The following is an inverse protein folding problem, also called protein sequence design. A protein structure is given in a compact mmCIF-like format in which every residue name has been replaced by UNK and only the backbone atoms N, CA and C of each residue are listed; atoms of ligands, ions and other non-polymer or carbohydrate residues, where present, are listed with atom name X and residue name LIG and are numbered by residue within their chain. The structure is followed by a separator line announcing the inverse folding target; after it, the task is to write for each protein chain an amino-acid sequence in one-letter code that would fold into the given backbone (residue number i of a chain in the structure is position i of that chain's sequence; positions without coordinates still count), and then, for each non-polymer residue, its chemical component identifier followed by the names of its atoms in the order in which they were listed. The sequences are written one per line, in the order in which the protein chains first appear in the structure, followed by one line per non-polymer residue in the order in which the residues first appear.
data_IF_866710671093
#
_entry.id   IF_866710671093
#
_cell.length_a   1.000
_cell.length_b   1.000
_cell.length_c   1.000
_cell.angle_alpha   90.00
_cell.angle_beta   90.00
_cell.angle_gamma   90.00
#
_symmetry.space_group_name_H-M   'P 1'
#
loop_
_entity.id
_entity.type
_entity.pdbx_description
1 polymer ?
#
# COMPACT_ATOMS: atom_id res chain seq x y z
N UNK A 1 27.33 -3.44 -4.61
CA UNK A 1 25.51 -2.75 -4.40
C UNK A 1 24.72 -3.59 -4.32
N UNK A 2 23.97 -4.27 -3.88
CA UNK A 2 22.33 -4.81 -4.60
C UNK A 2 21.52 -3.87 -5.64
N UNK A 3 21.99 -4.05 -7.02
CA UNK A 3 20.81 -3.39 -7.63
C UNK A 3 19.57 -3.11 -7.40
N UNK A 4 18.65 -2.50 -6.70
CA UNK A 4 17.07 -2.44 -6.89
C UNK A 4 16.40 -1.92 -7.84
N UNK A 5 15.78 -2.41 -8.99
CA UNK A 5 14.89 -1.56 -10.10
C UNK A 5 13.53 -0.99 -9.09
N UNK A 6 13.37 0.20 -9.21
CA UNK A 6 11.88 0.90 -8.53
C UNK A 6 11.16 1.72 -9.29
N UNK A 7 10.02 0.97 -9.39
CA UNK A 7 8.56 2.21 -10.29
C UNK A 7 7.94 2.72 -9.25
N UNK A 8 7.50 4.39 -9.40
CA UNK A 8 6.98 4.83 -8.51
C UNK A 8 7.58 5.37 -7.20
N UNK A 9 8.52 5.50 -7.18
CA UNK A 9 10.00 5.72 -6.93
C UNK A 9 10.05 7.61 -6.35
N UNK A 10 8.97 8.21 -7.15
CA UNK A 10 8.18 9.88 -6.64
C UNK A 10 7.32 9.71 -5.86
N UNK A 11 6.74 8.81 -5.69
CA UNK A 11 5.45 8.17 -4.48
C UNK A 11 6.12 8.45 -3.11
N UNK A 12 5.18 8.77 -2.15
CA UNK A 12 5.25 8.51 -0.31
C UNK A 12 6.42 7.15 -0.34
N UNK A 13 5.76 6.15 -0.89
CA UNK A 13 6.24 4.95 0.28
C UNK A 13 7.30 4.80 -0.61
N UNK A 14 7.83 5.10 -2.23
CA UNK A 14 9.02 5.02 -3.02
C UNK A 14 9.96 5.86 -2.52
N UNK A 15 9.81 7.21 -1.93
CA UNK A 15 10.50 8.19 -1.73
C UNK A 15 11.13 7.67 -0.09
N UNK A 16 10.49 7.44 0.90
CA UNK A 16 10.82 6.43 2.12
C UNK A 16 11.32 5.59 1.72
N UNK A 17 11.69 4.17 0.93
CA UNK A 17 12.33 3.47 0.92
C UNK A 17 14.01 3.70 0.00
N UNK A 18 13.72 4.57 -0.25
CA UNK A 18 15.34 5.05 -1.53
C UNK A 18 15.83 5.73 -0.61
N UNK A 19 15.30 6.47 0.72
CA UNK A 19 16.20 6.97 1.74
C UNK A 19 16.30 5.65 2.92
N UNK A 20 15.68 4.97 2.92
CA UNK A 20 15.98 3.67 4.07
C UNK A 20 16.46 2.78 3.74
N UNK A 21 16.84 2.26 2.65
CA UNK A 21 17.50 1.03 2.21
C UNK A 21 18.49 0.92 1.40
N UNK A 22 19.59 0.03 2.19
CA UNK A 22 20.85 0.46 1.15
C UNK A 22 21.03 -0.17 0.00
N UNK A 23 20.30 0.22 -0.94
CA UNK A 23 20.40 -0.61 -2.34
C UNK A 23 20.54 0.41 -3.23
N UNK A 24 20.98 0.26 -4.17
CA UNK A 24 21.84 1.02 -5.28
C UNK A 24 20.31 1.25 -6.26
N UNK A 25 19.58 1.66 -6.30
CA UNK A 25 18.56 2.18 -7.02
C UNK A 25 18.00 2.63 -8.09
N UNK A 26 17.91 1.77 -9.38
CA UNK A 26 17.62 2.12 -10.27
C UNK A 26 16.53 2.55 -10.87
N UNK A 27 16.21 3.94 -10.92
CA UNK A 27 15.10 4.43 -11.00
C UNK A 27 14.04 4.46 -12.44
N UNK A 28 13.07 3.93 -12.40
CA UNK A 28 12.22 4.15 -13.96
C UNK A 28 11.54 5.29 -14.00
N UNK A 29 12.02 6.17 -14.84
CA UNK A 29 11.53 7.64 -14.94
C UNK A 29 10.51 7.96 -16.24
N UNK A 30 10.45 6.47 -17.13
CA UNK A 30 9.28 6.57 -18.00
C UNK A 30 8.04 6.32 -17.72
N UNK A 31 7.01 6.57 -18.61
CA UNK A 31 5.71 6.27 -18.38
C UNK A 31 5.15 5.06 -18.43
N UNK A 32 4.50 4.26 -17.26
CA UNK A 32 4.89 3.04 -17.01
C UNK A 32 3.68 2.43 -17.93
N UNK A 33 2.60 3.03 -18.96
CA UNK A 33 1.77 2.70 -19.83
C UNK A 33 2.40 2.23 -21.26
N UNK A 34 3.06 3.26 -20.87
CA UNK A 34 3.69 3.44 -22.71
C UNK A 34 4.92 1.39 -22.99
N UNK A 35 4.61 0.94 -23.28
CA UNK A 35 5.15 -0.33 -23.62
C UNK A 35 6.59 -0.07 -23.71
N UNK A 36 7.04 0.55 -24.93
CA UNK A 36 8.35 1.29 -25.19
C UNK A 36 9.42 2.07 -24.46
N UNK A 37 8.37 2.35 -23.20
CA UNK A 37 9.14 2.53 -22.04
C UNK A 37 9.99 1.51 -21.06
N UNK A 38 8.88 1.13 -20.75
CA UNK A 38 9.37 -0.07 -19.71
C UNK A 38 10.04 -1.26 -20.78
N UNK A 39 9.76 -1.83 -21.74
CA UNK A 39 11.15 -2.32 -22.61
C UNK A 39 12.35 -2.14 -22.93
N UNK A 40 12.57 -0.48 -22.72
CA UNK A 40 14.17 0.00 -22.93
C UNK A 40 14.41 0.12 -21.75
N UNK A 41 14.04 0.19 -20.60
CA UNK A 41 14.14 0.33 -19.32
C UNK A 41 14.68 -0.90 -18.45
N UNK A 42 14.06 -2.01 -18.93
CA UNK A 42 14.01 -3.59 -18.45
C UNK A 42 15.47 -3.93 -19.65
N UNK A 43 15.20 -4.01 -20.37
CA UNK A 43 16.60 -4.39 -21.80
C UNK A 43 17.82 -3.92 -20.89
N UNK A 44 17.97 -2.46 -20.76
CA UNK A 44 19.12 -1.59 -20.36
C UNK A 44 19.78 -2.26 -19.19
N UNK A 45 18.75 -2.64 -18.59
CA UNK A 45 19.71 -2.87 -16.68
C UNK A 45 19.37 -4.48 -16.21
N UNK A 46 20.27 -4.48 -15.47
CA UNK A 46 20.07 -5.99 -14.76
C UNK A 46 19.82 -5.32 -13.32
N UNK A 47 19.17 -6.72 -12.42
CA UNK A 47 18.32 -6.02 -11.38
C UNK A 47 18.51 -7.43 -10.59
N UNK A 48 19.12 -7.10 -8.95
CA UNK A 48 18.59 -7.92 -8.12
C UNK A 48 17.22 -8.49 -7.66
N UNK A 49 16.87 -7.44 -7.36
CA UNK A 49 15.16 -7.20 -7.24
C UNK A 49 14.64 -5.82 -7.47
N UNK A 50 13.58 -6.21 -7.79
CA UNK A 50 12.33 -5.19 -8.87
C UNK A 50 11.10 -4.69 -7.23
N UNK A 51 11.15 -3.46 -7.07
CA UNK A 51 10.14 -2.96 -6.23
C UNK A 51 9.23 -2.36 -7.31
N UNK A 52 8.03 -2.68 -7.12
CA UNK A 52 6.93 -2.32 -8.52
C UNK A 52 5.72 -1.86 -7.20
N UNK A 53 5.88 -0.42 -7.08
CA UNK A 53 5.03 0.45 -6.33
C UNK A 53 3.70 1.52 -7.46
N UNK A 54 4.39 1.62 -8.19
CA UNK A 54 3.65 2.51 -9.82
C UNK A 54 2.00 2.57 -9.31
N UNK A 55 1.69 2.98 -9.07
CA UNK A 55 0.11 3.19 -9.06
C UNK A 55 -0.20 4.41 -8.82
N UNK A 56 -1.91 4.70 -9.27
CA UNK A 56 -2.99 5.54 -8.54
C UNK A 56 -3.28 4.89 -7.79
N UNK A 57 -3.24 5.57 -6.40
CA UNK A 57 -3.45 4.87 -5.12
C UNK A 57 -4.88 5.63 -4.50
N UNK A 58 -5.16 7.10 -4.40
CA UNK A 58 -6.28 7.24 -3.95
C UNK A 58 -7.62 6.93 -4.15
N UNK A 59 -8.58 6.46 -3.75
CA UNK A 59 -9.53 5.55 -4.40
C UNK A 59 -10.50 6.44 -4.50
N UNK A 60 -10.42 7.80 -4.70
CA UNK A 60 -11.36 9.58 -5.18
C UNK A 60 -10.43 9.53 -6.79
N UNK A 61 -9.68 9.59 -6.81
CA UNK A 61 -9.01 9.68 -8.48
C UNK A 61 -9.19 8.76 -9.07
N UNK A 62 -8.62 7.00 -8.84
CA UNK A 62 -8.95 6.44 -9.22
C UNK A 62 -10.51 5.96 -10.08
N UNK A 63 -11.92 6.41 -8.93
CA UNK A 63 -13.18 6.70 -9.28
C UNK A 63 -13.36 7.67 -10.33
N UNK A 64 -13.09 8.95 -10.14
CA UNK A 64 -12.95 10.21 -10.56
C UNK A 64 -12.08 9.76 -12.52
N UNK A 65 -11.07 9.45 -12.70
CA UNK A 65 -10.67 8.59 -13.90
C UNK A 65 -10.19 7.32 -13.62
N UNK A 66 -11.54 6.08 -13.77
CA UNK A 66 -11.44 4.46 -13.48
C UNK A 66 -10.32 3.95 -15.24
N UNK A 67 -10.99 4.76 -16.09
CA UNK A 67 -10.15 3.80 -17.83
C UNK A 67 -8.57 4.17 -17.34
N UNK A 68 -8.26 5.88 -16.86
CA UNK A 68 -6.54 5.88 -16.99
C UNK A 68 -5.71 5.26 -15.79
N UNK A 69 -7.00 5.08 -14.54
CA UNK A 69 -6.22 4.12 -13.51
C UNK A 69 -6.15 3.12 -13.76
N UNK A 70 -7.10 2.28 -14.02
CA UNK A 70 -6.85 1.10 -14.98
C UNK A 70 -5.58 0.67 -15.95
N UNK A 71 -5.15 2.02 -16.94
CA UNK A 71 -4.26 1.63 -17.78
C UNK A 71 -2.82 1.58 -16.68
N UNK A 72 -2.64 2.36 -15.70
CA UNK A 72 -1.70 2.76 -14.89
C UNK A 72 -1.42 1.52 -13.64
N UNK A 73 -2.49 1.46 -13.32
CA UNK A 73 -2.28 0.06 -12.46
C UNK A 73 -2.34 -1.41 -12.68
N UNK A 74 -3.21 -1.05 -13.73
CA UNK A 74 -3.34 -2.83 -14.32
C UNK A 74 -2.20 -3.19 -15.92
N UNK A 75 -2.15 -2.26 -16.93
CA UNK A 75 -1.86 -2.57 -17.99
C UNK A 75 -0.30 -1.77 -17.89
N UNK A 76 -0.22 -1.08 -16.84
CA UNK A 76 1.48 -0.52 -16.75
C UNK A 76 2.49 -2.08 -15.96
N UNK A 77 1.75 -2.70 -14.85
CA UNK A 77 2.01 -3.95 -14.38
C UNK A 77 2.06 -4.86 -15.19
N UNK A 78 0.85 -5.48 -15.87
CA UNK A 78 1.16 -6.30 -17.43
C UNK A 78 2.25 -5.42 -18.11
N UNK A 79 2.59 -4.52 -18.56
CA UNK A 79 3.50 -3.98 -19.35
C UNK A 79 4.70 -4.33 -18.57
N UNK A 80 5.08 -4.18 -17.22
CA UNK A 80 5.96 -4.55 -16.83
C UNK A 80 6.54 -5.95 -16.59
N UNK A 81 5.71 -6.71 -16.24
CA UNK A 81 6.03 -8.64 -16.08
C UNK A 81 6.30 -8.66 -17.51
N UNK A 82 5.74 -8.48 -18.65
CA UNK A 82 5.50 -9.07 -20.40
C UNK A 82 7.49 -8.27 -20.33
N UNK A 83 7.61 -7.19 -20.16
CA UNK A 83 9.12 -6.66 -20.15
C UNK A 83 9.66 -7.86 -19.69
N UNK A 84 9.75 -8.11 -18.49
CA UNK A 84 10.68 -9.23 -17.52
C UNK A 84 11.34 -10.79 -18.25
N UNK A 85 9.57 -10.80 -18.66
CA UNK A 85 9.73 -12.52 -19.18
C UNK A 85 10.53 -12.51 -20.61
N UNK A 86 10.05 -11.24 -21.34
CA UNK A 86 10.20 -10.68 -22.70
C UNK A 86 12.18 -10.98 -22.69
N UNK A 87 12.78 -10.17 -22.04
CA UNK A 87 14.02 -10.02 -21.99
C UNK A 87 14.81 -11.22 -21.03
N UNK A 88 14.22 -12.38 -21.05
CA UNK A 88 14.64 -13.22 -19.83
C UNK A 88 15.31 -13.22 -18.63
N UNK A 89 15.08 -11.82 -18.15
CA UNK A 89 15.56 -10.87 -16.82
C UNK A 89 14.77 -11.55 -15.53
N UNK A 90 16.10 -12.27 -14.61
CA UNK A 90 15.45 -13.21 -13.44
C UNK A 90 16.16 -12.69 -12.26
N UNK A 91 15.40 -11.42 -11.40
CA UNK A 91 15.50 -10.82 -10.39
C UNK A 91 15.33 -12.08 -8.99
N UNK A 92 16.37 -11.71 -8.59
CA UNK A 92 16.24 -13.21 -6.98
C UNK A 92 14.67 -13.07 -6.61
N UNK A 93 14.11 -11.71 -6.41
CA UNK A 93 12.97 -11.30 -6.28
C UNK A 93 11.91 -10.44 -6.71
N UNK A 94 10.77 -10.17 -7.07
CA UNK A 94 10.05 -8.77 -7.53
C UNK A 94 9.11 -8.53 -6.15
N UNK A 95 9.14 -7.47 -5.90
CA UNK A 95 8.16 -7.42 -5.31
C UNK A 95 7.25 -6.49 -5.37
N UNK A 96 5.63 -7.11 -5.75
CA UNK A 96 4.51 -5.99 -5.96
C UNK A 96 3.52 -5.24 -4.72
N UNK A 97 3.50 -4.43 -5.05
CA UNK A 97 2.78 -3.48 -3.72
C UNK A 97 1.24 -3.58 -4.13
N UNK A 98 0.41 -4.85 -3.66
CA UNK A 98 -1.16 -4.83 -3.27
C UNK A 98 -1.38 -3.83 -3.08
N UNK A 99 -2.50 -3.83 -1.92
CA UNK A 99 -3.14 -3.94 -0.99
C UNK A 99 -4.52 -4.20 -0.61
N UNK A 100 -4.83 -4.22 0.87
CA UNK A 100 -6.46 -4.54 1.56
C UNK A 100 -7.52 -4.77 1.04
N UNK A 101 -7.71 -3.82 -0.36
CA UNK A 101 -8.67 -3.17 -0.85
C UNK A 101 -9.59 -4.27 -2.06
N UNK A 102 -8.23 -5.27 -2.04
CA UNK A 102 -8.53 -6.67 -3.25
C UNK A 102 -9.65 -7.61 -2.29
N UNK A 103 -9.37 -7.48 -0.64
CA UNK A 103 -10.52 -8.42 0.15
C UNK A 103 -12.26 -7.92 -0.09
N UNK A 104 -12.83 -8.95 0.42
CA UNK A 104 -14.43 -8.66 0.57
C UNK A 104 -14.11 -7.80 1.77
N UNK A 105 -15.32 -6.41 1.88
CA UNK A 105 -15.75 -6.01 2.68
C UNK A 105 -16.35 -6.73 3.95
N UNK A 106 -16.30 -5.89 5.22
CA UNK A 106 -16.63 -6.98 6.46
C UNK A 106 -17.59 -6.15 7.51
N UNK A 107 -18.72 -6.61 7.90
CA UNK A 107 -19.25 -5.84 9.18
C UNK A 107 -18.92 -6.80 10.51
N UNK A 108 -18.30 -7.75 10.23
CA UNK A 108 -18.03 -8.56 11.11
C UNK A 108 -16.27 -8.52 11.26
N UNK A 109 -16.13 -8.49 12.98
CA UNK A 109 -14.20 -8.31 13.65
C UNK A 109 -13.66 -9.40 13.36
N UNK A 110 -12.70 -9.45 12.35
CA UNK A 110 -11.72 -10.58 11.99
C UNK A 110 -10.77 -10.18 11.92
N UNK A 111 -9.34 -11.80 12.03
CA UNK A 111 -7.85 -11.07 11.36
C UNK A 111 -7.77 -11.70 9.67
N UNK A 112 -8.20 -10.97 8.71
CA UNK A 112 -7.97 -11.06 7.56
C UNK A 112 -6.68 -11.76 7.04
N UNK A 113 -6.79 -13.46 6.57
CA UNK A 113 -6.09 -14.07 6.08
C UNK A 113 -5.48 -13.63 4.36
N UNK A 114 -4.04 -14.42 4.24
CA UNK A 114 -4.68 -14.16 2.45
C UNK A 114 -5.02 -14.96 1.65
N UNK A 115 -5.04 -15.99 2.48
CA UNK A 115 -6.36 -16.80 1.66
C UNK A 115 -7.68 -16.78 1.84
N UNK A 116 -8.42 -15.56 2.18
CA UNK A 116 -9.74 -15.46 2.09
C UNK A 116 -10.41 -14.05 1.08
N UNK A 117 -11.18 -14.78 1.34
CA UNK A 117 -12.61 -13.69 -0.21
C UNK A 117 -11.52 -12.84 -1.32
N UNK A 118 -11.30 -12.21 -2.50
CA UNK A 118 -10.61 -11.68 -2.82
C UNK A 118 -11.81 -11.38 -3.79
N UNK A 119 -12.69 -9.80 -3.08
CA UNK A 119 -13.86 -9.11 -4.12
C UNK A 119 -13.95 -7.99 -3.49
N UNK A 120 -13.14 -7.23 -4.36
CA UNK A 120 -13.03 -5.88 -4.07
C UNK A 120 -14.32 -4.72 -3.98
N UNK A 121 -14.00 -3.92 -3.27
CA UNK A 121 -15.07 -3.58 -3.04
C UNK A 121 -15.34 -1.70 -3.69
N UNK A 122 -13.95 -1.81 -3.98
CA UNK A 122 -13.56 -0.45 -4.94
C UNK A 122 -12.84 -0.52 -6.18
N UNK A 123 -13.35 0.58 -7.01
CA UNK A 123 -12.26 0.51 -8.58
C UNK A 123 -10.86 0.23 -8.41
N UNK A 124 -10.14 1.13 -6.89
CA UNK A 124 -9.02 0.68 -6.89
C UNK A 124 -8.70 -0.78 -6.70
N UNK A 125 -9.08 -1.54 -5.49
CA UNK A 125 -8.84 -2.65 -5.23
C UNK A 125 -9.22 -3.81 -6.74
N UNK A 126 -10.25 -3.41 -7.30
CA UNK A 126 -10.36 -3.93 -9.10
C UNK A 126 -8.94 -3.90 -9.74
N UNK A 127 -8.51 -2.57 -9.73
CA UNK A 127 -7.21 -2.83 -10.55
C UNK A 127 -5.95 -3.07 -9.98
N UNK A 128 -5.93 -3.54 -8.48
CA UNK A 128 -5.10 -3.88 -7.78
C UNK A 128 -4.93 -5.50 -8.19
N UNK A 129 -5.98 -6.08 -8.04
CA UNK A 129 -6.50 -7.79 -8.31
C UNK A 129 -6.21 -8.18 -9.22
N UNK A 130 -6.80 -7.29 -10.56
CA UNK A 130 -6.35 -7.42 -12.19
C UNK A 130 -4.97 -7.62 -11.72
N UNK A 131 -4.18 -6.88 -11.55
CA UNK A 131 -2.10 -7.04 -11.94
C UNK A 131 -2.22 -7.81 -10.65
N UNK A 132 -2.22 -8.26 -9.63
CA UNK A 132 -2.05 -9.29 -8.63
C UNK A 132 -2.27 -11.26 -9.37
N UNK A 133 -3.47 -11.08 -10.06
CA UNK A 133 -3.89 -12.24 -10.85
C UNK A 133 -2.81 -12.43 -12.15
N UNK A 134 -2.73 -11.46 -12.79
CA UNK A 134 -1.66 -11.67 -14.31
C UNK A 134 -0.47 -11.81 -13.89
N UNK A 135 0.47 -11.01 -12.91
CA UNK A 135 1.55 -11.42 -12.13
C UNK A 135 1.39 -12.46 -11.73
N UNK A 136 1.01 -13.32 -11.00
CA UNK A 136 1.14 -14.45 -9.79
C UNK A 136 1.04 -15.94 -11.39
N UNK A 137 -0.34 -15.71 -12.36
CA UNK A 137 0.10 -16.03 -13.31
C UNK A 137 0.91 -16.44 -14.48
N UNK A 138 1.31 -14.96 -14.93
CA UNK A 138 2.73 -15.55 -15.47
C UNK A 138 3.86 -15.89 -14.87
N UNK A 139 4.27 -15.10 -14.02
CA UNK A 139 5.63 -15.56 -12.69
C UNK A 139 5.85 -16.75 -12.50
N UNK A 140 4.59 -17.57 -11.66
CA UNK A 140 4.87 -18.62 -11.93
C UNK A 140 4.77 -19.69 -12.48
N UNK A 141 4.32 -19.36 -13.84
CA UNK A 141 4.68 -20.18 -15.23
C UNK A 141 5.94 -20.16 -15.58
N UNK A 142 6.58 -18.87 -15.78
CA UNK A 142 7.96 -18.98 -15.49
C UNK A 142 9.24 -18.98 -14.54
N UNK A 143 8.71 -19.91 -13.73
CA UNK A 143 9.52 -20.24 -12.34
C UNK A 143 9.87 -18.49 -12.46
N UNK A 144 9.27 -17.32 -11.99
CA UNK A 144 10.45 -15.88 -11.29
C UNK A 144 9.86 -16.20 -10.36
N UNK A 145 10.74 -15.42 -9.00
CA UNK A 145 10.61 -15.45 -7.70
C UNK A 145 9.80 -14.04 -7.73
N UNK A 146 8.48 -13.82 -6.78
CA UNK A 146 7.42 -12.71 -6.86
C UNK A 146 7.12 -13.10 -5.46
N UNK A 147 6.65 -11.64 -4.90
CA UNK A 147 5.88 -11.35 -3.83
C UNK A 147 4.69 -10.79 -3.78
N UNK A 148 3.66 -10.55 -3.62
CA UNK A 148 2.68 -9.66 -3.90
C UNK A 148 2.21 -9.34 -2.34
N UNK A 149 2.91 -8.16 -1.46
CA UNK A 149 2.94 -7.68 -0.42
C UNK A 149 1.35 -6.73 -0.52
N UNK A 150 0.19 -7.48 0.02
CA UNK A 150 -0.78 -6.68 0.54
C UNK A 150 -0.70 -5.60 1.72
N UNK A 151 -0.13 -4.13 1.66
CA UNK A 151 -0.21 -3.45 2.42
C UNK A 151 -1.61 -3.32 2.71
N UNK A 152 -1.85 -3.39 4.05
CA UNK A 152 -2.92 -1.98 4.70
C UNK A 152 -2.43 -1.08 5.13
N UNK A 153 -3.84 -0.24 5.84
CA UNK A 153 -3.54 1.25 5.77
C UNK A 153 -2.37 1.92 6.60
N UNK A 154 -2.06 2.71 6.45
CA UNK A 154 -0.76 3.46 6.55
C UNK A 154 -0.85 5.40 6.44
N UNK A 155 -0.89 5.97 7.01
CA UNK A 155 -0.36 7.17 7.11
C UNK A 155 1.20 8.26 6.78
N UNK A 156 1.03 8.86 6.50
CA UNK A 156 2.35 9.79 6.01
C UNK A 156 2.00 11.64 5.67
N UNK A 157 2.47 12.62 6.60
CA UNK A 157 2.51 13.82 6.67
C UNK A 157 2.73 14.26 5.04
N UNK A 158 3.53 13.78 4.32
CA UNK A 158 3.45 13.85 2.69
C UNK A 158 2.08 13.77 1.85
N UNK A 159 1.60 12.52 2.65
CA UNK A 159 -0.11 12.66 1.90
C UNK A 159 -1.18 13.74 1.90
N UNK A 160 -1.82 13.58 0.60
CA UNK A 160 -2.65 14.91 0.46
C UNK A 160 -4.03 14.62 1.29
N UNK A 161 -5.20 15.50 1.41
CA UNK A 161 -6.63 15.16 1.97
C UNK A 161 -7.01 14.62 1.31
N UNK A 162 -6.70 13.47 0.39
CA UNK A 162 -7.40 12.78 -0.07
C UNK A 162 -7.43 11.31 0.52
N UNK A 163 -6.61 11.02 1.18
CA UNK A 163 -6.73 10.16 2.61
C UNK A 163 -7.03 10.21 3.82
N UNK A 164 -7.65 9.28 4.79
CA UNK A 164 -8.41 9.55 5.42
C UNK A 164 -7.90 10.18 6.57
N UNK A 165 -6.81 9.84 6.81
CA UNK A 165 -5.97 10.72 8.15
C UNK A 165 -5.50 12.05 7.57
N UNK A 166 -5.11 12.48 7.05
CA UNK A 166 -4.97 13.75 6.66
C UNK A 166 -6.20 14.39 6.13
N UNK A 167 -6.99 13.79 5.80
CA UNK A 167 -8.21 14.74 5.73
C UNK A 167 -9.07 15.22 7.09
N UNK A 168 -9.03 14.08 8.10
CA UNK A 168 -9.20 14.31 9.58
C UNK A 168 -8.51 15.25 9.89
N UNK A 169 -6.87 15.46 9.90
CA UNK A 169 -6.45 15.80 10.46
C UNK A 169 -6.32 17.65 10.39
N UNK A 170 -6.53 17.62 9.09
CA UNK A 170 -6.76 19.16 8.10
C UNK A 170 -8.37 19.50 8.94
N UNK A 171 -9.47 18.62 8.93
CA UNK A 171 -11.05 19.24 9.20
C UNK A 171 -10.88 19.69 10.70
N UNK A 172 -10.09 18.76 11.47
CA UNK A 172 -9.91 19.58 13.41
C UNK A 172 -8.93 20.61 13.23
N UNK A 173 -7.83 20.25 12.18
CA UNK A 173 -6.67 21.75 12.76
C UNK A 173 -7.91 23.01 12.25
N UNK A 174 -8.38 22.56 11.42
CA UNK A 174 -8.39 24.10 10.41
C UNK A 174 -10.21 24.58 11.34
N UNK A 175 -10.55 24.00 12.31
CA UNK A 175 -11.78 23.77 12.56
C UNK A 175 -12.04 25.44 13.29
N UNK A 176 -12.70 26.92 13.03
CA UNK A 176 -12.60 27.74 14.04
C UNK A 176 -13.98 27.69 14.84
N UNK A 177 -14.39 26.60 15.58
CA UNK A 177 -15.31 26.93 16.80
C UNK A 177 -14.26 25.70 17.80
N UNK A 178 -14.31 25.49 19.22
CA UNK A 178 -14.11 24.83 19.97
C UNK A 178 -14.87 23.55 20.00
N UNK A 179 -15.63 23.51 19.11
CA UNK A 179 -16.19 22.05 18.55
C UNK A 179 -16.13 21.75 17.22
N UNK A 180 -15.85 20.31 17.22
CA UNK A 180 -16.60 19.90 15.54
C UNK A 180 -17.67 18.62 15.65
N UNK A 181 -18.50 18.52 14.39
CA UNK A 181 -19.24 17.27 14.38
C UNK A 181 -18.46 16.30 13.18
N UNK A 182 -18.05 15.19 13.28
CA UNK A 182 -17.33 14.06 12.46
C UNK A 182 -18.42 13.19 12.55
N UNK A 183 -18.77 12.42 11.22
CA UNK A 183 -20.16 11.73 11.20
C UNK A 183 -19.01 10.37 10.93
N UNK A 184 -19.84 8.95 10.83
CA UNK A 184 -19.23 7.67 10.65
C UNK A 184 -17.59 7.42 10.93
N UNK A 185 -17.09 7.65 12.09
CA UNK A 185 -16.26 7.47 12.54
C UNK A 185 -16.01 5.68 13.56
N UNK A 186 -17.38 5.13 13.48
CA UNK A 186 -17.02 3.49 13.89
C UNK A 186 -16.62 2.65 12.77
N UNK A 187 -15.75 3.33 11.70
CA UNK A 187 -15.23 2.24 10.60
C UNK A 187 -13.34 1.79 11.41
N UNK A 188 -13.12 0.59 11.19
CA UNK A 188 -11.51 0.13 11.64
C UNK A 188 -11.07 -0.58 10.82
N UNK A 189 -9.75 0.06 11.03
CA UNK A 189 -8.39 -0.31 9.96
C UNK A 189 -7.45 -0.77 10.60
N UNK A 190 -6.68 -1.49 9.87
CA UNK A 190 -5.13 -1.99 10.53
C UNK A 190 -4.29 -0.80 9.66
N UNK A 191 -3.81 0.09 10.84
CA UNK A 191 -2.77 0.82 10.69
C UNK A 191 -1.25 0.58 11.02
N UNK A 192 -0.58 0.89 9.77
CA UNK A 192 0.71 0.14 10.23
C UNK A 192 1.57 1.25 10.17
N UNK A 193 2.90 1.75 9.94
CA UNK A 193 3.90 2.69 10.04
C UNK A 193 4.16 2.58 9.08
N UNK A 194 4.89 3.11 8.21
CA UNK A 194 5.62 3.56 6.94
C UNK A 194 6.91 3.01 6.95
N UNK A 195 7.56 2.95 8.34
CA UNK A 195 9.05 2.29 8.18
C UNK A 195 9.26 0.59 8.78
N UNK A 196 7.89 0.29 9.15
CA UNK A 196 7.44 -1.62 9.20
C UNK A 196 7.26 -1.60 8.29
N UNK A 197 6.50 -0.97 7.27
CA UNK A 197 6.37 -1.62 5.77
C UNK A 197 7.69 -1.54 5.18
N UNK A 198 8.48 -0.71 5.10
CA UNK A 198 9.83 -0.36 4.58
C UNK A 198 10.56 -1.50 5.27
N UNK A 199 10.81 -2.00 6.81
CA UNK A 199 11.43 -2.90 7.10
C UNK A 199 10.86 -4.71 6.32
N UNK A 200 9.11 -4.56 6.05
CA UNK A 200 8.73 -5.93 5.62
C UNK A 200 9.36 -6.24 4.34
N UNK A 201 9.27 -5.08 3.57
CA UNK A 201 9.71 -5.06 2.29
C UNK A 201 11.55 -5.75 2.29
N UNK A 202 12.21 -5.08 2.97
CA UNK A 202 13.94 -5.27 3.24
C UNK A 202 13.70 -6.71 3.50
N UNK A 203 13.28 -7.14 4.19
CA UNK A 203 13.23 -8.49 4.87
C UNK A 203 12.37 -9.41 3.53
N UNK A 204 11.32 -9.19 2.91
CA UNK A 204 10.76 -10.12 2.03
C UNK A 204 11.96 -10.32 0.85
N UNK A 205 12.77 -9.08 0.47
CA UNK A 205 13.37 -9.29 -0.66
C UNK A 205 14.79 -10.21 -0.07
N UNK A 206 15.24 -9.65 1.15
CA UNK A 206 16.46 -10.02 1.32
C UNK A 206 16.46 -11.98 1.50
N UNK A 207 15.29 -12.41 1.72
CA UNK A 207 15.12 -13.67 2.43
C UNK A 207 14.29 -14.85 1.32
N UNK A 208 13.84 -13.92 -0.30
CA UNK A 208 13.73 -14.62 -1.37
C UNK A 208 12.14 -14.66 -0.96
N UNK A 209 11.59 -13.97 -0.29
CA UNK A 209 10.04 -14.57 -0.10
C UNK A 209 9.35 -14.54 -0.82
N UNK A 210 8.31 -15.77 -1.59
CA UNK A 210 8.16 -16.15 -2.54
C UNK A 210 6.44 -16.27 -2.33
N UNK A 211 5.41 -15.98 -3.11
CA UNK A 211 4.03 -15.64 -2.69
C UNK A 211 3.32 -14.31 -2.41
N UNK A 212 2.00 -14.51 -1.93
CA UNK A 212 1.21 -13.74 -1.37
C UNK A 212 1.38 -13.67 0.13
N UNK A 213 1.61 -12.03 0.90
CA UNK A 213 1.44 -11.71 2.18
C UNK A 213 1.10 -10.34 2.35
N UNK A 214 0.24 -10.53 3.54
CA UNK A 214 -0.10 -9.38 4.33
C UNK A 214 0.76 -8.30 4.78
N UNK A 215 1.09 -7.27 4.63
CA UNK A 215 1.82 -6.30 5.50
C UNK A 215 0.65 -4.92 6.09
N UNK A 216 0.97 -5.75 7.33
CA UNK A 216 -0.28 -4.92 8.62
C UNK A 216 0.14 -4.96 9.80
N UNK A 217 -0.16 -4.40 10.77
CA UNK A 217 0.28 -4.27 12.25
C UNK A 217 -0.51 -5.50 13.24
N UNK A 218 -1.58 -5.72 12.56
CA UNK A 218 -2.49 -6.95 13.00
C UNK A 218 -3.05 -5.89 14.30
N UNK A 219 -3.26 -4.75 14.40
CA UNK A 219 -4.32 -4.20 14.99
C UNK A 219 -5.74 -3.59 15.03
N UNK A 220 -6.29 -3.79 16.10
CA UNK A 220 -7.30 -2.96 14.97
C UNK A 220 -7.32 -1.57 15.55
N UNK A 221 -7.35 -0.42 15.08
CA UNK A 221 -7.88 0.96 15.48
C UNK A 221 -8.93 2.04 14.63
N UNK A 222 -9.81 2.48 15.40
CA UNK A 222 -10.70 3.17 14.97
C UNK A 222 -10.81 4.33 14.53
N UNK A 223 -11.41 5.20 13.25
CA UNK A 223 -11.62 6.03 12.82
C UNK A 223 -11.55 7.34 13.95
N UNK A 224 -12.51 7.23 15.04
CA UNK A 224 -12.97 7.71 16.23
C UNK A 224 -11.61 7.75 16.71
N UNK A 225 -10.97 7.07 17.30
CA UNK A 225 -9.14 7.03 18.05
C UNK A 225 -8.60 8.02 17.32
N UNK A 226 -8.24 8.23 16.15
CA UNK A 226 -7.86 8.89 15.22
C UNK A 226 -8.31 10.24 15.53
N UNK A 227 -9.80 10.47 15.11
CA UNK A 227 -9.90 12.06 15.40
C UNK A 227 -9.86 12.14 17.27
N UNK A 228 -10.02 11.47 18.05
CA UNK A 228 -9.84 11.86 19.53
C UNK A 228 -8.72 12.38 19.37
N UNK A 229 -7.49 11.87 18.94
CA UNK A 229 -5.93 12.16 19.38
C UNK A 229 -5.86 13.56 18.73
N UNK A 230 -6.90 13.74 17.88
CA UNK A 230 -6.39 14.79 16.54
C UNK A 230 -7.06 16.25 18.09
N UNK A 231 -8.48 15.83 18.17
CA UNK A 231 -9.13 16.90 18.87
C UNK A 231 -8.48 17.32 20.47
N UNK A 232 -8.10 15.94 20.65
CA UNK A 232 -7.28 16.32 22.08
C UNK A 232 -6.25 17.25 21.68
N UNK A 233 -5.54 17.46 20.71
CA UNK A 233 -3.95 17.96 20.72
C UNK A 233 -4.06 19.40 20.30
N UNK A 234 -5.58 19.58 19.61
CA UNK A 234 -5.93 20.99 19.28
C UNK A 234 -7.33 21.47 19.95
N UNK A 235 -7.13 20.94 21.41
CA UNK A 235 -8.44 21.15 22.25
C UNK A 235 -9.66 21.52 22.11
N UNK A 236 -10.34 20.62 21.03
CA UNK A 236 -11.58 20.69 20.03
C UNK A 236 -12.12 19.39 20.46
N UNK A 237 -13.43 19.94 20.74
CA UNK A 237 -14.59 18.71 21.68
C UNK A 237 -15.26 17.98 20.37
N UNK A 238 -15.02 17.04 19.95
CA UNK A 238 -15.29 15.79 19.19
C UNK A 238 -17.17 15.80 19.46
N UNK A 239 -17.87 15.78 18.32
CA UNK A 239 -18.76 15.20 18.77
C UNK A 239 -19.65 14.56 17.49
N UNK A 240 -19.89 13.28 17.52
CA UNK A 240 -19.86 12.26 16.63
C UNK A 240 -21.50 11.36 16.17
N UNK A 241 -21.73 11.20 15.31
CA UNK A 241 -22.62 10.59 14.93
C UNK A 241 -22.42 9.12 14.32
N UNK A 242 -23.31 7.91 14.40
CA UNK A 242 -22.94 6.82 13.49
C UNK A 242 -24.37 6.38 12.92
N UNK A 243 -24.69 6.75 11.94
CA UNK A 243 -25.33 5.88 11.16
C UNK A 243 -25.31 4.68 10.03
N UNK A 244 -23.93 4.53 10.21
CA UNK A 244 -23.28 3.48 9.22
C UNK A 244 -23.29 1.84 10.01
N UNK A 245 -22.98 0.76 9.37
CA UNK A 245 -22.74 0.24 9.95
C UNK A 245 -21.19 -0.19 10.50
N UNK A 246 -20.18 -0.53 11.44
CA UNK A 246 -19.47 -0.80 11.55
C UNK A 246 -18.21 -1.52 10.48
N UNK A 247 -17.11 -0.88 10.01
CA UNK A 247 -16.53 -2.00 9.27
C UNK A 247 -15.31 -2.20 9.77
N UNK A 248 -14.61 -3.24 9.21
CA UNK A 248 -13.26 -3.98 9.98
C UNK A 248 -12.33 -4.15 8.36
N UNK A 249 -10.84 -4.14 8.70
CA UNK A 249 -10.15 -4.23 7.56
C UNK A 249 -8.83 -4.55 8.27
N UNK A 250 -8.40 -5.84 9.15
CA UNK A 250 -7.41 -6.26 9.99
C UNK A 250 -6.63 -7.24 9.61
N UNK A 251 -5.62 -7.20 9.61
CA UNK A 251 -4.50 -8.34 9.20
C UNK A 251 -4.19 -9.37 9.64
N UNK A 252 -4.04 -10.54 9.36
CA UNK A 252 -3.31 -11.27 9.93
C UNK A 252 -2.13 -11.68 9.09
N UNK A 253 -1.47 -11.15 10.33
CA UNK A 253 0.68 -10.33 9.60
C UNK A 253 1.20 -12.42 10.05
N UNK A 254 0.64 -12.90 10.52
CA UNK A 254 1.23 -14.54 11.52
C UNK A 254 2.49 -15.00 10.47
N UNK A 255 1.69 -14.40 8.91
CA UNK A 255 3.24 -15.55 7.83
C UNK A 255 4.08 -14.54 7.96
N UNK A 256 4.44 -12.79 7.64
CA UNK A 256 5.26 -12.29 7.87
C UNK A 256 5.73 -12.35 9.07
N UNK A 257 5.21 -13.00 10.19
CA UNK A 257 6.12 -13.08 11.98
C UNK A 257 6.33 -14.09 12.10
N UNK A 258 6.06 -15.56 10.90
CA UNK A 258 6.57 -16.93 10.59
C UNK A 258 8.23 -16.65 10.18
N UNK A 259 8.15 -15.44 10.08
CA UNK A 259 9.60 -15.06 8.28
C UNK A 259 10.32 -14.36 9.67
N UNK A 260 10.37 -13.88 10.53
CA UNK A 260 11.11 -13.52 11.66
C UNK A 260 10.94 -11.55 11.22
N UNK A 261 8.98 -11.15 10.59
CA UNK A 261 9.01 -9.79 11.09
C UNK A 261 7.79 -9.33 11.70
N UNK A 262 8.22 -8.31 12.48
CA UNK A 262 7.28 -8.13 13.18
C UNK A 262 7.35 -6.36 13.37
N UNK A 263 5.71 -5.76 13.37
CA UNK A 263 5.86 -4.72 13.45
C UNK A 263 6.34 -3.71 14.53
N UNK A 264 6.71 -3.01 14.84
CA UNK A 264 7.22 -2.19 16.11
C UNK A 264 7.03 -0.89 16.53
N UNK A 265 6.62 0.03 15.29
CA UNK A 265 6.11 1.05 15.72
C UNK A 265 4.48 1.20 16.16
N UNK A 266 4.48 2.48 17.12
CA UNK A 266 2.80 2.28 17.73
C UNK A 266 2.46 3.67 16.09
N UNK A 267 0.92 3.38 15.59
CA UNK A 267 0.56 3.92 14.34
C UNK A 267 0.45 5.45 14.95
N UNK A 268 -0.15 5.86 16.88
CA UNK A 268 0.49 7.12 17.30
C UNK A 268 1.57 8.13 16.99
N UNK A 269 2.67 7.14 16.75
CA UNK A 269 3.81 7.82 16.57
C UNK A 269 3.84 8.53 15.45
N UNK A 270 3.04 8.05 14.12
CA UNK A 270 3.17 8.92 13.17
C UNK A 270 1.70 10.01 12.98
N UNK A 271 0.96 10.02 14.03
CA UNK A 271 0.15 10.94 14.17
C UNK A 271 0.80 11.97 14.70
N UNK A 272 1.46 11.76 15.81
CA UNK A 272 2.36 13.02 16.38
C UNK A 272 2.95 14.07 15.63
N UNK A 273 3.48 13.45 14.38
CA UNK A 273 4.06 13.84 13.26
C UNK A 273 3.76 15.06 12.30
N UNK A 274 2.46 14.78 12.43
CA UNK A 274 1.29 16.01 11.90
C UNK A 274 1.14 17.43 12.99
N UNK A 275 1.51 18.33 12.01
CA UNK A 275 1.62 19.82 12.93
C UNK A 275 0.73 20.34 12.71
#
# INVERSE_FOLDING_TARGET
MIKCGITGHKGVLGSFLKKKLKYRFIKFNGDITKKKDVNKWIYKNDFDYVIHLAAIVPTFKVKKNFIYSKKVNYSGTKNLVDAIIKYKKKPKNFFFSSTSHVYEYTNRFYKIKETDKLKPYSKYGETKLLAEKYLIKKFSKKKINFCVGRIFSFTHIKQDNSYVVPNLFQKIKNSKKNQIFLNNLNHHRDFISIEDISKAIDMILKKNFVGVVNIGSGKKISLLKIAQFFCKKYKIKLKTQSNMKSSFMISNNRKLIKYGWKPKISFFHELKKFK
#
